data_IF_629871091499
#
_entry.id   IF_629871091499
#
_cell.length_a   1.000
_cell.length_b   1.000
_cell.length_c   1.000
_cell.angle_alpha   90.00
_cell.angle_beta   90.00
_cell.angle_gamma   90.00
#
_symmetry.space_group_name_H-M   'P 1'
#
loop_
_entity.id
_entity.type
_entity.pdbx_description
1 polymer ?
#
# COMPACT_ATOMS: atom_id res chain seq x y z
N UNK A 1 -0.69 -3.74 57.78
CA UNK A 1 -0.82 -4.82 57.47
C UNK A 1 -2.25 -5.21 56.35
N UNK A 2 -1.84 -5.47 55.20
CA UNK A 2 -0.53 -4.74 54.41
C UNK A 2 -0.88 -3.63 53.05
N UNK A 3 -0.34 -2.87 52.49
CA UNK A 3 0.63 -2.92 51.12
C UNK A 3 -0.78 -3.11 50.15
N UNK A 4 -0.36 -1.98 49.67
CA UNK A 4 0.31 -2.00 48.11
C UNK A 4 0.29 -2.84 46.72
N UNK A 5 -0.19 -2.70 46.19
CA UNK A 5 -0.15 -1.55 44.79
C UNK A 5 -0.95 -2.50 43.34
N UNK A 6 -1.45 -1.78 42.71
CA UNK A 6 -1.83 -2.18 41.29
C UNK A 6 -0.49 -2.25 40.82
N UNK A 7 -0.21 -3.62 40.22
CA UNK A 7 1.04 -3.82 39.29
C UNK A 7 0.63 -3.76 37.38
N UNK A 8 1.51 -2.70 37.33
CA UNK A 8 1.52 -2.40 35.68
C UNK A 8 1.29 -3.39 34.87
N UNK A 9 0.59 -3.70 33.82
CA UNK A 9 1.49 -4.40 32.51
C UNK A 9 1.42 -3.16 31.55
N UNK A 10 2.52 -2.36 31.69
CA UNK A 10 3.39 -2.53 30.77
C UNK A 10 3.05 -2.79 28.94
N UNK A 11 3.29 -1.38 28.47
CA UNK A 11 3.36 -1.09 27.12
C UNK A 11 3.35 -2.61 26.28
N UNK A 12 2.62 -3.37 25.60
CA UNK A 12 3.27 -4.26 24.72
C UNK A 12 2.94 -3.02 22.92
N UNK A 13 3.88 -2.80 22.79
CA UNK A 13 4.30 -2.80 21.97
C UNK A 13 3.56 -3.07 20.37
N UNK A 14 2.67 -2.41 19.54
CA UNK A 14 2.40 -2.46 18.69
C UNK A 14 3.69 -3.40 17.84
N UNK A 15 3.63 -4.88 17.05
CA UNK A 15 4.46 -5.15 16.24
C UNK A 15 4.16 -4.19 14.87
N UNK A 16 4.89 -3.43 14.84
CA UNK A 16 5.41 -3.02 13.41
C UNK A 16 5.31 -4.14 12.42
N UNK A 17 4.25 -3.69 11.56
CA UNK A 17 3.76 -4.72 10.10
C UNK A 17 5.74 -5.21 10.02
N UNK A 18 6.77 -6.29 10.55
CA UNK A 18 7.73 -6.60 9.63
C UNK A 18 7.30 -6.89 7.73
N UNK A 19 8.03 -6.44 7.69
CA UNK A 19 7.54 -6.45 5.56
C UNK A 19 8.40 -8.15 5.55
N UNK A 20 7.24 -8.80 5.15
CA UNK A 20 6.62 -9.96 4.98
C UNK A 20 7.70 -10.23 4.18
N UNK A 21 8.33 -11.25 3.75
CA UNK A 21 9.36 -11.58 2.69
C UNK A 21 8.86 -11.32 1.41
N UNK A 22 8.55 -10.44 0.71
CA UNK A 22 7.68 -10.13 -0.57
C UNK A 22 8.15 -10.94 -1.69
N UNK A 23 6.91 -12.28 -1.90
CA UNK A 23 7.40 -13.36 -2.88
C UNK A 23 7.20 -12.44 -3.86
N UNK A 24 8.91 -12.93 -4.84
CA UNK A 24 8.91 -12.67 -6.35
C UNK A 24 7.81 -11.84 -7.06
N UNK A 25 6.61 -12.56 -7.18
CA UNK A 25 5.54 -11.99 -7.79
C UNK A 25 4.73 -11.11 -6.80
N UNK A 26 4.55 -10.56 -5.86
CA UNK A 26 3.89 -9.85 -5.24
C UNK A 26 4.15 -8.55 -4.97
N UNK A 27 5.77 -8.12 -5.63
CA UNK A 27 6.06 -6.90 -5.70
C UNK A 27 5.51 -6.35 -6.71
N UNK A 28 5.25 -7.40 -7.89
CA UNK A 28 4.89 -6.75 -9.09
C UNK A 28 3.51 -6.45 -9.35
N UNK A 29 2.23 -7.22 -8.69
CA UNK A 29 1.07 -7.02 -8.68
C UNK A 29 1.08 -5.84 -7.31
N UNK A 30 1.80 -5.36 -6.64
CA UNK A 30 1.31 -4.16 -5.64
C UNK A 30 2.19 -3.23 -6.45
N UNK A 31 3.27 -2.90 -7.63
CA UNK A 31 3.66 -2.02 -8.06
C UNK A 31 2.38 -1.80 -9.96
N UNK A 32 1.89 -2.38 -9.72
CA UNK A 32 1.04 -2.36 -10.72
C UNK A 32 -0.31 -2.09 -9.99
N UNK A 33 -1.03 -1.90 -9.06
CA UNK A 33 -1.88 -1.57 -7.96
C UNK A 33 -1.23 -0.05 -7.90
N UNK A 34 -0.57 0.11 -7.45
CA UNK A 34 0.42 1.88 -7.07
C UNK A 34 0.28 2.01 -8.16
N UNK A 35 0.32 1.90 -9.69
CA UNK A 35 0.92 2.59 -10.70
C UNK A 35 -0.46 2.62 -11.29
N UNK A 36 -1.98 2.11 -11.23
CA UNK A 36 -2.97 1.92 -11.43
C UNK A 36 -3.95 3.42 -10.48
N UNK A 37 -3.51 3.58 -9.59
CA UNK A 37 -3.97 4.27 -9.14
C UNK A 37 -3.52 5.63 -9.14
N UNK A 38 -1.85 6.18 -9.67
CA UNK A 38 -1.20 7.13 -9.59
C UNK A 38 -1.87 7.65 -10.88
N UNK A 39 -2.14 6.71 -12.16
CA UNK A 39 -2.76 7.05 -13.23
C UNK A 39 -4.33 7.74 -13.12
N UNK A 40 -5.16 7.07 -12.12
CA UNK A 40 -6.45 7.33 -11.73
C UNK A 40 -6.03 8.75 -10.96
N UNK A 41 -5.46 9.00 -10.26
CA UNK A 41 -5.49 10.48 -9.68
C UNK A 41 -5.33 11.45 -11.19
N UNK A 42 -4.49 11.30 -11.59
CA UNK A 42 -4.00 12.09 -12.89
C UNK A 42 -5.10 12.42 -14.01
N UNK A 43 -6.02 11.07 -14.01
CA UNK A 43 -7.53 11.34 -14.93
C UNK A 43 -8.05 12.35 -14.11
N UNK A 44 -9.01 11.59 -12.82
CA UNK A 44 -9.55 12.51 -11.89
C UNK A 44 -9.04 14.01 -11.61
N UNK A 45 -7.72 14.36 -11.79
CA UNK A 45 -7.58 15.58 -11.94
C UNK A 45 -7.44 16.63 -13.10
N UNK A 46 -7.92 15.83 -14.29
CA UNK A 46 -7.93 16.23 -15.42
C UNK A 46 -7.01 16.37 -16.31
N UNK A 47 -5.53 15.90 -15.87
CA UNK A 47 -4.40 15.83 -16.63
C UNK A 47 -4.76 15.32 -17.50
N UNK A 48 -5.03 13.74 -17.89
CA UNK A 48 -4.84 12.82 -18.69
C UNK A 48 -6.58 13.15 -19.25
N UNK A 49 -6.68 12.96 -20.73
CA UNK A 49 -8.02 12.32 -21.32
C UNK A 49 -8.25 11.28 -21.33
N UNK A 50 -9.45 11.02 -21.42
CA UNK A 50 -9.85 9.48 -21.24
C UNK A 50 -8.88 8.67 -22.53
N UNK A 51 -8.66 9.13 -23.44
CA UNK A 51 -7.76 8.39 -24.73
C UNK A 51 -6.81 7.91 -24.40
N UNK A 52 -5.90 9.36 -23.35
CA UNK A 52 -4.64 8.80 -23.05
C UNK A 52 -4.13 8.18 -21.70
N UNK A 53 -5.85 8.29 -20.61
CA UNK A 53 -5.62 6.87 -19.51
C UNK A 53 -5.69 5.66 -19.75
N UNK A 54 -6.71 5.33 -20.52
CA UNK A 54 -7.07 3.96 -21.23
C UNK A 54 -5.74 3.43 -22.13
N UNK A 55 -4.98 4.19 -22.56
CA UNK A 55 -3.67 4.17 -23.62
C UNK A 55 -2.48 3.61 -22.73
N UNK A 56 -2.26 4.58 -21.43
CA UNK A 56 -1.66 4.55 -20.45
C UNK A 56 -1.89 3.17 -19.45
N UNK A 57 -2.83 2.79 -19.07
CA UNK A 57 -3.66 1.44 -18.27
C UNK A 57 -3.37 0.22 -19.00
N UNK A 58 -3.17 0.65 -20.29
CA UNK A 58 -2.84 -0.85 -21.13
C UNK A 58 -1.47 -1.00 -20.75
N UNK A 59 -0.74 -0.19 -21.38
CA UNK A 59 0.42 -0.18 -21.51
C UNK A 59 1.55 -0.54 -20.17
N UNK A 60 0.83 0.08 -19.13
CA UNK A 60 0.64 -0.41 -17.65
C UNK A 60 0.68 -2.11 -17.46
N UNK A 61 -0.25 -2.53 -17.94
CA UNK A 61 -1.31 -3.92 -17.46
C UNK A 61 -0.41 -4.91 -18.63
N UNK A 62 0.00 -4.53 -19.56
CA UNK A 62 0.64 -5.47 -20.42
C UNK A 62 2.52 -5.74 -20.07
N UNK A 63 2.77 -4.81 -19.23
CA UNK A 63 4.28 -4.67 -18.97
C UNK A 63 4.32 -5.88 -17.66
N UNK A 64 3.45 -6.32 -16.90
CA UNK A 64 3.50 -7.45 -16.19
C UNK A 64 2.61 -8.27 -16.82
#
# INVERSE_FOLDING_TARGET
AGDSTPSAVALAKTPDPVPAPRSPGGEDHDALLRRLRELGELYQAGVLTDEEFTAAKKAVLGRF
#
